data_IF_121608141525
#
_entry.id   IF_121608141525
#
_cell.length_a   1.000
_cell.length_b   1.000
_cell.length_c   1.000
_cell.angle_alpha   90.00
_cell.angle_beta   90.00
_cell.angle_gamma   90.00
#
_symmetry.space_group_name_H-M   'P 1'
#
loop_
_entity.id
_entity.type
_entity.pdbx_description
1 polymer ?
#
# COMPACT_ATOMS: atom_id res chain seq x y z
N UNK A 1 28.15 13.17 -1.87
CA UNK A 1 27.03 12.24 -2.34
C UNK A 1 25.60 12.35 -2.07
N UNK A 2 24.96 13.03 -2.34
CA UNK A 2 23.69 13.52 -1.54
C UNK A 2 22.66 11.68 -1.82
N UNK A 3 22.23 11.11 -0.78
CA UNK A 3 21.62 10.13 -1.28
C UNK A 3 19.95 10.74 -1.39
N UNK A 4 19.23 10.44 -2.70
CA UNK A 4 17.68 10.49 -2.37
C UNK A 4 17.33 9.57 -1.62
N UNK A 5 16.32 10.15 -0.48
CA UNK A 5 15.94 8.91 0.19
C UNK A 5 14.24 8.34 -1.11
N UNK A 6 14.38 7.29 -1.14
CA UNK A 6 13.63 6.69 -1.50
C UNK A 6 11.96 6.26 -0.98
N UNK A 7 11.29 7.41 -1.66
CA UNK A 7 9.57 7.42 -0.77
C UNK A 7 9.32 6.06 -1.63
N UNK A 8 9.08 5.54 0.07
CA UNK A 8 7.89 4.49 -0.17
C UNK A 8 6.16 5.15 -0.16
N UNK A 9 5.68 4.48 -1.06
CA UNK A 9 4.27 4.64 -1.56
C UNK A 9 3.47 3.56 -0.47
N UNK A 10 3.01 3.74 0.73
CA UNK A 10 2.09 3.45 1.21
C UNK A 10 1.08 3.44 0.76
N UNK A 11 0.21 2.41 0.00
CA UNK A 11 -0.92 2.99 -0.71
C UNK A 11 -1.65 2.14 0.41
N UNK A 12 -2.34 2.82 0.86
CA UNK A 12 -3.94 2.28 1.48
C UNK A 12 -5.11 2.49 0.09
N UNK A 13 -6.31 1.19 0.19
CA UNK A 13 -7.52 1.10 -0.30
C UNK A 13 -8.39 2.41 -0.66
N UNK A 14 -8.41 2.99 0.84
CA UNK A 14 -8.96 3.98 1.15
C UNK A 14 -8.22 5.57 0.32
N UNK A 15 -9.30 6.35 -0.46
CA UNK A 15 -8.95 7.68 -0.82
C UNK A 15 -9.09 8.61 0.52
N UNK A 16 -8.53 9.55 0.41
CA UNK A 16 -7.79 10.36 1.19
C UNK A 16 -9.72 11.22 1.26
N UNK A 17 -9.77 11.98 2.61
CA UNK A 17 -11.32 12.38 2.67
C UNK A 17 -11.08 13.58 1.59
N UNK A 18 -10.22 14.51 1.44
CA UNK A 18 -10.26 15.45 0.16
C UNK A 18 -10.19 15.12 -1.33
N UNK A 19 -9.73 14.09 -1.34
CA UNK A 19 -9.70 12.97 -2.60
C UNK A 19 -11.13 13.30 -3.24
N UNK A 20 -11.42 12.50 -1.61
CA UNK A 20 -12.86 11.76 -2.15
C UNK A 20 -14.19 12.62 -2.45
N UNK A 21 -13.91 14.26 -1.77
CA UNK A 21 -14.53 15.48 -1.54
C UNK A 21 -14.35 16.17 -3.49
N UNK A 22 -13.02 16.26 -4.11
CA UNK A 22 -12.67 16.48 -5.53
C UNK A 22 -13.36 15.52 -6.57
N UNK A 23 -13.15 14.31 -6.73
CA UNK A 23 -13.93 13.11 -7.19
C UNK A 23 -15.47 13.42 -7.36
N UNK A 24 -15.92 13.21 -6.03
CA UNK A 24 -17.49 14.12 -6.38
C UNK A 24 -18.11 15.22 -6.81
N UNK A 25 -17.35 16.45 -6.46
CA UNK A 25 -17.50 17.34 -7.33
C UNK A 25 -17.50 17.48 -8.54
N UNK A 26 -16.54 16.74 -9.41
CA UNK A 26 -16.77 16.35 -10.60
C UNK A 26 -17.62 15.40 -11.62
N UNK A 27 -18.79 14.97 -10.42
CA UNK A 27 -19.80 14.33 -11.13
C UNK A 27 -19.34 12.76 -12.09
N UNK A 28 -19.59 12.61 -13.27
CA UNK A 28 -19.79 11.20 -13.34
C UNK A 28 -18.13 11.32 -13.92
N UNK A 29 -17.18 11.99 -13.91
CA UNK A 29 -15.78 11.99 -14.58
C UNK A 29 -15.01 11.66 -13.26
N UNK A 30 -15.19 12.24 -11.76
CA UNK A 30 -14.47 11.79 -11.01
C UNK A 30 -15.12 10.68 -10.10
N UNK A 31 -16.01 10.02 -10.60
CA UNK A 31 -16.58 8.70 -10.69
C UNK A 31 -15.84 7.71 -11.45
N UNK A 32 -15.56 7.78 -12.52
CA UNK A 32 -14.20 7.03 -12.95
C UNK A 32 -13.17 6.69 -12.67
N UNK A 33 -12.90 8.30 -12.58
CA UNK A 33 -11.28 8.29 -11.58
C UNK A 33 -11.37 7.20 -10.42
N UNK A 34 -12.19 7.73 -9.49
CA UNK A 34 -12.32 7.11 -7.98
C UNK A 34 -12.06 6.02 -8.29
N UNK A 35 -13.25 4.95 -9.51
CA UNK A 35 -13.04 3.80 -9.76
C UNK A 35 -11.53 3.05 -10.12
N UNK A 36 -10.88 3.59 -11.08
CA UNK A 36 -9.50 3.34 -11.30
C UNK A 36 -8.44 3.63 -9.98
N UNK A 37 -8.70 4.42 -9.14
CA UNK A 37 -7.57 4.34 -7.67
C UNK A 37 -7.81 3.15 -7.07
N UNK A 38 -9.24 2.99 -6.73
CA UNK A 38 -9.27 1.99 -6.04
C UNK A 38 -8.76 0.83 -6.60
N UNK A 39 -9.11 0.39 -8.02
CA UNK A 39 -8.24 -0.56 -8.51
C UNK A 39 -6.85 -0.77 -8.79
N UNK A 40 -6.21 0.47 -8.73
CA UNK A 40 -4.98 0.62 -8.60
C UNK A 40 -4.63 0.19 -7.38
N UNK A 41 -5.35 0.81 -6.80
CA UNK A 41 -4.62 0.85 -4.92
C UNK A 41 -4.55 -1.06 -4.35
N UNK A 42 -6.04 -1.48 -4.55
CA UNK A 42 -6.17 -2.79 -4.24
C UNK A 42 -5.28 -3.76 -4.99
N UNK A 43 -4.68 -3.39 -6.23
CA UNK A 43 -3.48 -4.44 -7.24
C UNK A 43 -2.29 -4.35 -6.49
N UNK A 44 -1.84 -2.64 -5.77
CA UNK A 44 -0.63 -2.89 -5.00
C UNK A 44 -0.62 -3.39 -3.70
N UNK A 45 -1.59 -2.90 -2.93
CA UNK A 45 -1.68 -3.98 -1.77
C UNK A 45 -1.89 -5.30 -1.91
N UNK A 46 -2.52 -5.96 -2.75
CA UNK A 46 -2.30 -7.59 -3.21
C UNK A 46 -1.17 -8.01 -3.58
N UNK A 47 -0.01 -7.24 -4.59
CA UNK A 47 1.33 -6.92 -4.39
C UNK A 47 2.32 -7.30 -3.43
N UNK A 48 2.16 -6.54 -2.60
CA UNK A 48 2.97 -6.22 -1.35
C UNK A 48 2.44 -7.30 -0.81
N UNK A 49 1.76 -8.41 -0.65
CA UNK A 49 1.23 -9.52 0.54
C UNK A 49 1.94 -11.16 -0.71
N UNK A 50 2.72 -10.82 -0.21
CA UNK A 50 3.38 -12.44 -0.77
C UNK A 50 2.56 -13.19 0.59
N UNK A 51 2.15 -14.33 0.57
CA UNK A 51 1.66 -15.23 1.17
C UNK A 51 2.27 -15.77 2.22
N UNK A 52 1.82 -15.07 3.55
CA UNK A 52 2.87 -15.23 4.80
C UNK A 52 3.05 -17.14 5.03
N UNK A 53 4.56 -17.25 4.53
CA UNK A 53 4.59 -18.62 4.67
C UNK A 53 5.63 -18.80 6.02
N UNK A 54 5.11 -19.68 6.73
CA UNK A 54 5.37 -19.47 8.19
C UNK A 54 7.01 -20.56 8.35
N UNK A 55 7.34 -21.20 6.97
CA UNK A 55 8.49 -21.89 6.78
C UNK A 55 10.09 -20.69 6.41
N UNK A 56 9.25 -19.27 6.35
CA UNK A 56 10.53 -18.75 6.83
C UNK A 56 10.91 -18.21 7.76
N UNK A 57 10.46 -18.43 8.66
CA UNK A 57 10.36 -17.91 10.21
C UNK A 57 11.74 -18.17 10.53
N UNK A 58 12.64 -17.06 10.73
CA UNK A 58 13.57 -17.30 11.25
C UNK A 58 13.50 -17.78 12.53
N UNK A 59 14.49 -18.95 12.38
CA UNK A 59 14.83 -19.93 13.91
C UNK A 59 15.24 -18.88 14.59
N UNK A 60 14.68 -18.20 16.06
CA UNK A 60 15.20 -17.55 16.66
C UNK A 60 16.36 -17.65 17.53
N UNK A 61 17.44 -17.48 16.75
CA UNK A 61 19.10 -18.23 17.63
C UNK A 61 18.71 -18.13 18.89
N UNK A 62 18.49 -19.20 19.70
CA UNK A 62 19.07 -19.40 20.84
C UNK A 62 20.13 -18.86 21.51
N UNK A 63 20.41 -17.73 22.00
CA UNK A 63 21.01 -17.17 23.18
C UNK A 63 21.40 -17.75 24.14
N UNK A 64 22.02 -19.20 24.13
CA UNK A 64 22.43 -19.75 25.49
C UNK A 64 23.64 -18.82 25.90
N UNK A 65 23.32 -18.14 27.34
CA UNK A 65 24.74 -17.87 28.11
C UNK A 65 24.95 -18.58 29.01
N UNK A 66 25.93 -18.55 29.30
CA UNK A 66 26.49 -19.80 30.23
C UNK A 66 26.42 -18.85 31.78
#
# INVERSE_FOLDING_TARGET
MKRNKRTTVLAHEDLAPLTEHILASMGKEGLTIRRRLKSFYRTRVLVGQEPYDKSLEPQMCEVTNP
#
